data_IF_150189510331
#
_entry.id   IF_150189510331
#
_cell.length_a   1.000
_cell.length_b   1.000
_cell.length_c   1.000
_cell.angle_alpha   90.00
_cell.angle_beta   90.00
_cell.angle_gamma   90.00
#
_symmetry.space_group_name_H-M   'P 1'
#
loop_
_entity.id
_entity.type
_entity.pdbx_description
1 polymer ?
#
# COMPACT_ATOMS: atom_id res chain seq x y z
N UNK A 1 1.96 -13.07 13.42
CA UNK A 1 1.49 -12.21 11.94
C UNK A 1 -0.17 -12.83 11.93
N UNK A 2 -0.94 -12.40 11.44
CA UNK A 2 -2.17 -12.44 10.85
C UNK A 2 -3.04 -11.99 10.13
N UNK A 3 -3.57 -13.23 9.04
CA UNK A 3 -4.03 -13.04 7.80
C UNK A 3 -5.20 -13.92 7.73
N UNK A 4 -6.71 -13.41 6.63
CA UNK A 4 -7.48 -14.50 6.68
C UNK A 4 -6.27 -15.95 6.16
N UNK A 5 -7.53 -16.82 6.89
CA UNK A 5 -6.81 -18.31 6.57
C UNK A 5 -6.36 -18.76 4.93
N UNK A 6 -7.30 -18.24 3.72
CA UNK A 6 -7.11 -18.47 2.75
C UNK A 6 -5.98 -18.29 2.04
N UNK A 7 -5.45 -17.03 2.57
CA UNK A 7 -4.21 -16.00 2.34
C UNK A 7 -3.37 -16.56 3.39
N UNK A 8 -3.18 -16.83 4.53
CA UNK A 8 -2.34 -17.43 5.30
C UNK A 8 -2.10 -18.78 4.84
N UNK A 9 -2.76 -19.70 4.18
CA UNK A 9 -2.69 -21.07 3.64
C UNK A 9 -1.46 -20.76 2.35
N UNK A 10 -2.05 -19.69 1.16
CA UNK A 10 -1.42 -19.10 0.48
C UNK A 10 0.14 -19.35 0.57
N UNK A 11 0.19 -18.09 1.50
CA UNK A 11 1.73 -17.40 1.83
C UNK A 11 2.63 -18.48 2.50
N UNK A 12 1.77 -19.58 3.47
CA UNK A 12 2.35 -20.75 4.51
C UNK A 12 2.84 -21.64 3.15
N UNK A 13 1.90 -22.14 2.00
CA UNK A 13 2.80 -22.74 0.81
C UNK A 13 4.02 -21.80 0.02
N UNK A 14 3.57 -20.84 -0.10
CA UNK A 14 5.03 -19.75 -1.20
C UNK A 14 6.26 -20.05 0.04
N UNK A 15 6.03 -19.83 1.17
CA UNK A 15 7.14 -20.07 1.99
C UNK A 15 8.15 -21.35 1.96
N UNK A 16 6.82 -22.36 1.77
CA UNK A 16 7.72 -23.81 1.98
C UNK A 16 8.42 -24.06 0.28
N UNK A 17 7.79 -24.03 -0.65
CA UNK A 17 8.03 -23.54 -1.67
C UNK A 17 9.79 -22.60 -1.95
N UNK A 18 9.44 -21.36 -1.49
CA UNK A 18 10.76 -21.05 -1.58
C UNK A 18 12.19 -21.61 -0.60
N UNK A 19 11.77 -22.25 0.48
CA UNK A 19 12.69 -23.12 1.28
C UNK A 19 13.39 -24.19 0.41
N UNK A 20 12.31 -24.66 -0.24
CA UNK A 20 12.76 -25.71 -1.52
C UNK A 20 13.71 -24.99 -2.70
N UNK A 21 13.52 -24.02 -3.15
CA UNK A 21 14.58 -23.41 -3.70
C UNK A 21 15.46 -22.89 -3.09
N UNK A 22 15.94 -22.56 -1.93
CA UNK A 22 17.40 -22.33 -1.12
C UNK A 22 16.64 -20.87 -0.97
N UNK A 23 15.64 -20.17 -0.93
CA UNK A 23 15.34 -18.82 -0.63
C UNK A 23 14.91 -18.48 0.34
N UNK A 24 14.75 -17.54 1.16
CA UNK A 24 13.78 -16.64 2.12
C UNK A 24 12.53 -16.27 1.96
N UNK A 25 11.42 -16.11 2.13
CA UNK A 25 10.27 -15.78 1.77
C UNK A 25 9.82 -14.92 3.66
N UNK A 26 10.18 -13.75 3.89
CA UNK A 26 9.43 -13.35 4.87
C UNK A 26 8.73 -12.00 5.36
N UNK A 27 8.22 -11.62 6.32
CA UNK A 27 7.53 -10.14 6.62
C UNK A 27 8.76 -9.07 6.87
N UNK A 28 8.29 -7.86 5.42
CA UNK A 28 9.31 -6.80 5.35
C UNK A 28 9.91 -6.74 7.08
N UNK A 29 8.21 -6.45 8.41
CA UNK A 29 8.90 -5.93 9.26
C UNK A 29 7.86 -6.17 10.33
N UNK A 30 7.88 -5.49 11.65
CA UNK A 30 6.46 -6.47 12.05
C UNK A 30 4.74 -5.42 11.70
N UNK A 31 4.93 -4.61 10.89
CA UNK A 31 3.41 -4.18 10.51
C UNK A 31 3.26 -4.51 9.14
N UNK A 32 4.13 -5.56 8.71
CA UNK A 32 4.01 -5.96 7.17
C UNK A 32 2.42 -6.82 6.68
N UNK A 33 1.89 -7.38 7.93
CA UNK A 33 0.61 -8.20 7.17
C UNK A 33 -0.87 -7.05 8.41
N UNK A 34 -1.64 -8.00 9.37
CA UNK A 34 -2.64 -7.42 9.64
C UNK A 34 -1.99 -5.46 10.35
N UNK A 35 -2.76 -4.65 10.33
CA UNK A 35 -2.70 -3.20 10.77
C UNK A 35 -4.53 -3.19 11.13
N UNK A 36 -4.54 -2.39 11.87
CA UNK A 36 -5.87 -2.13 13.13
C UNK A 36 -5.79 -0.64 12.05
N UNK A 37 -7.25 -0.32 12.40
CA UNK A 37 -8.07 1.34 11.69
C UNK A 37 -7.32 2.05 12.37
N UNK A 38 -6.97 2.28 13.43
CA UNK A 38 -5.87 3.09 14.10
C UNK A 38 -4.82 3.42 14.01
N UNK A 39 -4.00 2.29 13.29
CA UNK A 39 -3.02 2.19 12.62
C UNK A 39 -2.85 2.77 11.39
N UNK A 40 -3.72 3.27 10.88
CA UNK A 40 -4.18 3.47 9.26
C UNK A 40 -4.34 5.48 9.31
N UNK A 41 -4.85 5.51 10.36
CA UNK A 41 -5.06 6.68 11.12
C UNK A 41 -3.56 7.81 11.18
N UNK A 42 -2.63 6.72 12.09
CA UNK A 42 -1.33 7.50 12.37
C UNK A 42 -0.79 7.21 11.38
N UNK A 43 -0.77 5.98 10.38
CA UNK A 43 0.35 6.43 9.24
C UNK A 43 -0.42 7.68 8.55
N UNK A 44 -1.45 7.84 8.19
CA UNK A 44 -2.05 8.96 7.46
C UNK A 44 -1.88 10.35 8.51
N UNK A 45 -1.24 10.31 9.31
CA UNK A 45 -1.53 11.56 9.96
C UNK A 45 0.33 11.68 9.83
N UNK A 46 1.29 11.10 9.78
CA UNK A 46 2.38 10.69 9.81
C UNK A 46 3.06 11.17 8.27
N UNK A 47 2.31 11.61 7.97
CA UNK A 47 2.48 12.37 6.06
C UNK A 47 1.59 13.68 6.40
N UNK A 48 0.63 13.78 6.91
CA UNK A 48 -0.18 14.97 6.86
C UNK A 48 0.36 16.08 7.38
N UNK A 49 0.47 15.77 8.74
CA UNK A 49 1.37 16.57 9.54
C UNK A 49 2.59 16.98 9.18
N UNK A 50 3.52 17.17 8.78
CA UNK A 50 4.59 17.27 8.43
C UNK A 50 4.91 18.31 7.11
N UNK A 51 3.79 17.73 6.17
CA UNK A 51 3.22 18.27 4.98
C UNK A 51 2.59 19.66 5.41
N UNK A 52 1.44 19.23 6.40
CA UNK A 52 1.08 20.75 6.95
C UNK A 52 2.20 22.09 7.18
N UNK A 53 2.78 21.46 8.44
CA UNK A 53 4.00 22.52 8.63
C UNK A 53 4.63 23.03 8.02
N UNK A 54 5.38 21.77 7.19
CA UNK A 54 6.18 22.75 5.49
C UNK A 54 5.55 23.64 4.92
N UNK A 55 4.49 23.18 4.11
CA UNK A 55 3.83 24.04 2.90
C UNK A 55 3.06 25.27 3.61
N UNK A 56 3.27 25.46 5.11
CA UNK A 56 2.88 26.47 5.43
C UNK A 56 3.66 27.40 6.24
N UNK A 57 4.83 27.12 6.69
CA UNK A 57 6.13 27.64 6.46
C UNK A 57 6.70 28.12 5.00
N UNK A 58 6.38 27.61 4.23
CA UNK A 58 6.69 28.13 3.24
C UNK A 58 5.84 29.38 2.45
N UNK A 59 4.44 29.93 3.32
CA UNK A 59 3.52 30.56 3.05
C UNK A 59 2.97 30.18 1.87
N UNK A 60 2.84 28.86 1.29
CA UNK A 60 1.49 28.07 0.32
C UNK A 60 0.36 27.67 0.46
N UNK A 61 -0.04 27.52 1.97
CA UNK A 61 -0.60 27.68 2.82
C UNK A 61 -1.02 28.74 3.98
N UNK A 62 -1.98 29.10 4.10
CA UNK A 62 -2.52 29.75 5.60
C UNK A 62 -2.36 29.03 6.78
N UNK A 63 -2.01 29.10 7.59
CA UNK A 63 -1.80 28.16 9.16
C UNK A 63 -3.12 28.15 9.48
N UNK A 64 -4.19 29.15 9.52
CA UNK A 64 -5.49 28.78 9.89
C UNK A 64 -6.15 27.47 8.68
N UNK A 65 -6.06 27.56 7.81
CA UNK A 65 -5.57 26.10 6.96
C UNK A 65 -5.39 24.93 7.27
N UNK A 66 -4.15 24.78 7.76
CA UNK A 66 -3.44 23.89 8.07
C UNK A 66 -3.72 23.18 9.53
N UNK A 67 -4.43 24.19 10.65
CA UNK A 67 -5.12 24.03 11.84
C UNK A 67 -6.27 23.30 11.70
N UNK A 68 -7.30 23.78 10.93
CA UNK A 68 -8.37 23.33 10.15
C UNK A 68 -8.26 21.83 9.85
N UNK A 69 -7.10 22.09 8.87
CA UNK A 69 -7.11 20.14 8.29
C UNK A 69 -6.85 19.71 9.81
N UNK A 70 -5.69 19.54 9.97
CA UNK A 70 -5.01 19.08 11.47
C UNK A 70 -6.21 18.51 12.65
N UNK A 71 -6.95 19.62 12.69
CA UNK A 71 -8.12 19.25 13.39
C UNK A 71 -9.25 18.58 12.97
N UNK A 72 -9.52 18.57 11.78
CA UNK A 72 -10.48 17.30 11.28
C UNK A 72 -10.18 15.85 11.23
N UNK A 73 -11.53 15.73 11.55
CA UNK A 73 -11.81 13.96 11.72
C UNK A 73 -10.83 13.26 10.10
N UNK A 74 -10.49 11.88 10.19
CA UNK A 74 -9.56 11.41 9.26
C UNK A 74 -9.74 11.75 7.65
N UNK A 75 -11.62 11.14 7.39
CA UNK A 75 -12.08 11.16 6.75
C UNK A 75 -12.19 12.40 5.97
N UNK A 76 -12.33 13.58 6.83
CA UNK A 76 -12.69 14.88 6.07
C UNK A 76 -11.29 15.40 5.63
N UNK A 77 -10.41 14.99 6.59
CA UNK A 77 -8.88 15.42 5.97
C UNK A 77 -8.65 14.80 4.15
N UNK A 78 -8.87 14.02 4.12
CA UNK A 78 -9.03 12.87 2.97
C UNK A 78 -9.44 13.79 1.54
N UNK A 79 -10.20 14.66 1.75
CA UNK A 79 -10.89 15.61 0.82
C UNK A 79 -10.01 16.55 0.68
N UNK A 80 -9.68 16.99 1.71
CA UNK A 80 -8.98 18.40 1.73
C UNK A 80 -7.89 18.02 1.52
N UNK A 81 -6.97 17.30 1.60
CA UNK A 81 -5.46 16.86 1.16
C UNK A 81 -5.51 16.89 -0.18
N UNK A 82 -6.60 16.00 -1.11
CA UNK A 82 -6.62 16.05 -2.21
C UNK A 82 -6.56 17.24 -3.12
N UNK A 83 -8.00 18.23 -2.76
CA UNK A 83 -8.08 19.71 -3.13
C UNK A 83 -6.70 20.24 -2.87
N UNK A 84 -6.23 20.34 -1.97
CA UNK A 84 -4.51 21.26 -2.40
C UNK A 84 -3.95 20.40 -2.93
N UNK A 85 -3.70 18.61 -3.10
CA UNK A 85 -2.48 18.22 -4.14
C UNK A 85 -3.08 18.08 -5.95
N UNK A 86 -4.00 18.71 -5.72
CA UNK A 86 -4.77 19.30 -7.24
C UNK A 86 -4.02 20.98 -7.48
N UNK A 87 -3.79 21.31 -6.23
CA UNK A 87 -2.90 22.96 -6.48
C UNK A 87 -1.44 22.59 -5.96
N UNK A 88 -1.12 21.44 -6.29
CA UNK A 88 0.53 20.90 -6.44
C UNK A 88 0.99 21.31 -5.19
N UNK A 89 -0.43 21.12 -4.22
CA UNK A 89 0.39 20.72 -2.62
C UNK A 89 0.77 19.51 -2.22
N UNK A 90 1.77 18.74 -2.14
CA UNK A 90 1.69 17.23 -2.08
C UNK A 90 1.95 16.95 -0.64
N UNK A 91 1.43 15.64 -0.80
CA UNK A 91 1.87 15.07 0.80
C UNK A 91 2.22 13.71 0.49
N UNK A 92 3.01 13.34 0.35
CA UNK A 92 3.75 12.20 0.07
C UNK A 92 5.36 12.50 0.57
N UNK A 93 5.73 11.25 1.62
CA UNK A 93 6.93 11.57 2.25
C UNK A 93 8.37 12.79 1.57
N UNK A 94 8.33 12.84 0.79
CA UNK A 94 9.19 13.67 0.23
C UNK A 94 8.59 15.32 -0.76
N UNK A 95 7.14 15.10 -0.45
CA UNK A 95 6.45 15.85 -0.82
C UNK A 95 6.57 15.95 -2.39
N UNK A 96 6.78 15.33 -3.09
CA UNK A 96 6.69 15.50 -4.53
C UNK A 96 5.86 14.78 -5.24
N UNK A 97 4.69 14.13 -4.91
CA UNK A 97 3.77 13.16 -5.64
C UNK A 97 2.42 13.43 -4.39
N UNK A 98 1.36 12.99 -5.13
CA UNK A 98 0.44 12.83 -4.00
C UNK A 98 0.74 11.60 -2.57
N UNK A 99 -0.01 11.62 -1.88
CA UNK A 99 -0.19 11.14 -0.65
C UNK A 99 -0.01 9.71 -0.96
N UNK A 100 -0.98 9.56 -1.81
CA UNK A 100 -1.38 8.07 -1.85
C UNK A 100 0.11 6.97 -2.25
N UNK A 101 0.94 7.52 -2.91
CA UNK A 101 2.20 6.92 -3.12
C UNK A 101 2.70 6.97 -1.91
N UNK A 102 2.53 7.15 -0.84
CA UNK A 102 3.43 7.21 0.26
C UNK A 102 2.16 6.26 1.41
N UNK A 103 1.37 6.74 1.77
CA UNK A 103 0.27 5.95 2.30
C UNK A 103 -0.88 5.79 1.98
N UNK A 104 -2.22 4.72 2.19
CA UNK A 104 -3.54 4.48 1.78
C UNK A 104 -4.54 5.53 2.88
N UNK A 105 -5.37 6.07 2.18
CA UNK A 105 -6.34 6.65 3.02
C UNK A 105 -6.63 6.19 4.58
N UNK A 106 -6.93 6.55 5.56
CA UNK A 106 -7.65 5.41 6.62
C UNK A 106 -8.76 5.10 6.02
N UNK A 107 -9.06 3.58 6.67
CA UNK A 107 -9.73 3.11 5.94
C UNK A 107 -9.66 2.44 5.04
N UNK A 108 -8.71 2.39 3.57
CA UNK A 108 -8.93 2.08 2.48
C UNK A 108 -7.78 0.76 2.73
N UNK A 109 -6.94 0.94 3.25
CA UNK A 109 -5.78 -0.26 3.76
C UNK A 109 -5.96 -1.21 3.74
N UNK A 110 -5.76 -2.33 2.30
CA UNK A 110 -6.04 -3.18 2.22
C UNK A 110 -5.37 -4.45 3.79
N UNK A 111 -4.82 -4.13 4.21
CA UNK A 111 -4.08 -4.57 5.66
C UNK A 111 -4.94 -4.74 6.67
N UNK A 112 -6.42 -3.90 6.67
CA UNK A 112 -7.22 -3.67 7.28
C UNK A 112 -8.38 -5.20 6.79
N UNK A 113 -8.24 -5.49 5.71
CA UNK A 113 -9.29 -7.15 5.27
C UNK A 113 -8.41 -8.32 5.50
N UNK A 114 -6.87 -8.29 6.07
CA UNK A 114 -6.00 -9.35 6.29
C UNK A 114 -5.49 -10.22 5.12
N UNK A 115 -5.74 -9.40 3.93
CA UNK A 115 -5.15 -9.84 2.76
C UNK A 115 -4.22 -9.23 1.80
N UNK A 116 -3.42 -8.25 2.62
CA UNK A 116 -2.18 -7.86 2.33
C UNK A 116 -0.66 -8.12 2.78
N UNK A 117 0.04 -8.39 2.36
CA UNK A 117 1.31 -8.91 2.49
C UNK A 117 2.23 -8.35 2.34
N UNK A 118 3.14 -7.48 3.36
CA UNK A 118 4.68 -6.97 2.50
C UNK A 118 5.40 -7.84 2.74
N UNK A 119 6.25 -8.23 1.66
CA UNK A 119 7.72 -9.42 1.67
C UNK A 119 8.74 -8.54 1.82
N UNK A 120 10.16 -8.79 2.58
CA UNK A 120 10.75 -8.72 2.46
C UNK A 120 11.94 -9.00 1.27
N UNK A 121 11.98 -10.35 0.50
CA UNK A 121 12.48 -10.28 -0.32
C UNK A 121 12.06 -9.94 -1.76
N UNK A 122 11.40 -9.14 -1.97
CA UNK A 122 10.18 -8.40 -2.82
C UNK A 122 10.84 -7.93 -4.09
N UNK A 123 12.39 -8.05 -3.44
CA UNK A 123 13.39 -7.47 -5.35
C UNK A 123 13.40 -8.96 -6.05
N UNK A 124 13.46 -10.15 -5.20
CA UNK A 124 13.73 -11.48 -6.21
C UNK A 124 12.81 -11.87 -6.90
N UNK A 125 12.98 -11.80 -8.61
CA UNK A 125 11.93 -12.59 -9.35
C UNK A 125 11.41 -13.71 -9.10
N UNK A 126 12.47 -14.51 -8.85
CA UNK A 126 11.93 -16.42 -8.14
C UNK A 126 10.65 -16.36 -6.90
N UNK A 127 11.43 -15.01 -5.98
CA UNK A 127 10.19 -14.71 -5.07
C UNK A 127 8.66 -14.33 -5.35
N UNK A 128 8.75 -13.26 -6.19
CA UNK A 128 7.50 -13.09 -6.70
C UNK A 128 6.88 -13.96 -7.68
N UNK A 129 7.53 -14.40 -8.31
CA UNK A 129 6.92 -15.60 -9.05
C UNK A 129 6.28 -16.64 -8.22
N UNK A 130 7.10 -17.23 -7.10
CA UNK A 130 6.52 -18.40 -6.27
C UNK A 130 4.84 -17.64 -5.56
N UNK A 131 4.86 -16.43 -5.60
CA UNK A 131 4.04 -15.67 -4.66
C UNK A 131 2.63 -15.53 -5.35
N UNK A 132 2.94 -15.67 -6.87
CA UNK A 132 2.14 -15.58 -8.00
C UNK A 132 1.36 -16.53 -7.82
N UNK A 133 2.24 -17.52 -7.87
CA UNK A 133 1.21 -18.90 -8.04
C UNK A 133 0.59 -19.32 -7.05
N UNK A 134 0.83 -18.94 -6.09
CA UNK A 134 -0.05 -19.00 -4.27
C UNK A 134 -0.81 -17.74 -4.21
N UNK A 135 -1.49 -17.34 -5.85
CA UNK A 135 -2.20 -16.38 -5.83
C UNK A 135 -2.11 -14.83 -4.67
N UNK A 136 -0.57 -14.40 -4.70
CA UNK A 136 -0.09 -13.10 -4.33
C UNK A 136 0.42 -12.49 -5.21
N UNK A 137 -0.13 -11.11 -5.67
CA UNK A 137 -0.12 -10.85 -6.67
C UNK A 137 0.59 -9.03 -6.26
N UNK A 138 0.91 -7.97 -6.84
CA UNK A 138 1.54 -6.60 -6.81
C UNK A 138 -0.25 -6.19 -7.55
N UNK A 139 -0.36 -5.46 -6.52
CA UNK A 139 -1.75 -4.42 -6.96
C UNK A 139 -1.60 -3.27 -6.56
N UNK A 140 -0.37 -2.54 -6.19
CA UNK A 140 -0.44 -1.04 -5.63
C UNK A 140 1.38 -0.78 -6.24
N UNK A 141 1.48 -0.13 -7.75
CA UNK A 141 2.24 -0.04 -8.31
C UNK A 141 3.51 1.21 -7.59
N UNK A 142 3.03 2.11 -6.79
CA UNK A 142 3.94 2.23 -6.24
C UNK A 142 4.68 2.26 -4.63
N UNK A 143 4.14 0.45 -4.00
CA UNK A 143 4.22 0.02 -3.13
C UNK A 143 4.58 -1.79 -3.28
N UNK A 144 6.35 -1.15 -4.00
CA UNK A 144 6.99 -2.82 -3.97
C UNK A 144 7.23 -3.98 -3.08
N UNK A 145 6.95 -3.56 -2.36
CA UNK A 145 6.95 -5.02 -0.86
C UNK A 145 5.51 -5.87 -1.09
N UNK A 146 4.58 -4.64 -1.59
CA UNK A 146 2.76 -4.97 -0.73
C UNK A 146 2.39 -6.64 -2.25
N UNK A 147 2.27 -7.01 -1.35
CA UNK A 147 1.16 -8.18 -2.04
C UNK A 147 -0.22 -8.81 -1.60
N UNK A 148 -0.64 -8.57 -2.77
CA UNK A 148 -2.61 -8.87 -1.89
C UNK A 148 -2.57 -9.94 -2.46
N UNK A 149 -3.33 -10.55 -1.73
CA UNK A 149 -4.17 -12.31 -1.48
C UNK A 149 -5.27 -11.93 -2.55
N UNK A 150 -4.99 -12.67 -4.06
CA UNK A 150 -6.82 -12.47 -4.70
C UNK A 150 -7.19 -14.36 -5.17
N UNK A 151 -6.68 -15.33 -4.33
CA UNK A 151 -6.91 -16.61 -4.44
C UNK A 151 -7.51 -16.61 -5.89
N UNK A 152 -7.31 -16.66 -6.84
CA UNK A 152 -7.53 -17.31 -8.61
C UNK A 152 -6.32 -16.68 -8.78
N UNK A 153 -6.33 -17.70 -9.82
CA UNK A 153 -4.57 -17.77 -11.01
C UNK A 153 -4.64 -16.35 -11.71
N UNK A 154 -3.79 -16.43 -12.10
CA UNK A 154 -3.28 -14.99 -12.89
C UNK A 154 -4.77 -14.82 -14.15
N UNK A 155 -4.82 -15.85 -14.82
CA UNK A 155 -5.40 -16.09 -16.37
C UNK A 155 -6.75 -15.41 -16.08
N UNK A 156 -7.37 -15.47 -14.44
CA UNK A 156 -8.84 -15.27 -14.55
C UNK A 156 -8.61 -13.81 -13.99
N UNK A 157 -8.07 -12.80 -13.77
CA UNK A 157 -7.68 -11.75 -12.99
C UNK A 157 -8.45 -10.57 -14.05
N UNK A 158 -8.23 -10.47 -15.40
CA UNK A 158 -8.36 -9.87 -16.40
C UNK A 158 -10.50 -10.05 -16.63
N UNK A 159 -10.55 -11.01 -16.12
CA UNK A 159 -12.31 -10.74 -15.87
C UNK A 159 -12.87 -10.56 -14.97
N UNK A 160 -12.18 -10.40 -13.56
CA UNK A 160 -12.39 -9.62 -12.47
C UNK A 160 -12.26 -8.33 -12.66
N UNK A 161 -11.92 -7.70 -13.63
CA UNK A 161 -11.21 -6.22 -13.85
C UNK A 161 -10.35 -5.63 -13.91
N UNK A 162 -8.68 -6.67 -13.66
CA UNK A 162 -7.80 -6.06 -13.36
C UNK A 162 -7.31 -6.18 -14.57
N UNK A 163 -6.41 -5.72 -14.80
CA UNK A 163 -5.47 -5.44 -16.30
C UNK A 163 -3.05 -5.64 -15.60
N UNK A 164 -3.16 -5.85 -16.51
CA UNK A 164 -1.27 -6.21 -16.45
C UNK A 164 -0.83 -4.90 -16.55
N UNK A 165 0.04 -4.47 -15.74
CA UNK A 165 0.88 -3.05 -15.91
C UNK A 165 2.22 -3.14 -15.92
N UNK A 166 3.28 -2.98 -16.60
CA UNK A 166 4.85 -3.17 -16.36
C UNK A 166 4.92 -1.97 -15.53
N UNK A 167 5.90 -1.94 -14.93
CA UNK A 167 6.83 -0.87 -14.33
C UNK A 167 8.25 -1.37 -13.76
N UNK A 168 9.34 -0.83 -14.37
CA UNK A 168 10.55 -1.07 -13.76
C UNK A 168 11.13 -2.88 -13.65
N UNK A 169 10.27 -3.28 -15.06
CA UNK A 169 10.72 -5.13 -15.15
C UNK A 169 9.66 -5.66 -14.31
N UNK A 170 8.68 -4.76 -13.51
CA UNK A 170 7.80 -6.00 -12.64
C UNK A 170 5.92 -5.73 -13.19
N UNK A 171 5.70 -6.72 -13.56
CA UNK A 171 4.43 -7.14 -13.86
C UNK A 171 3.62 -6.60 -12.25
N UNK A 172 2.19 -6.06 -12.52
CA UNK A 172 1.19 -5.34 -11.66
C UNK A 172 -0.03 -5.87 -12.19
N UNK A 173 -0.80 -6.75 -11.42
CA UNK A 173 -2.32 -6.36 -11.45
C UNK A 173 -2.98 -5.50 -10.79
N UNK A 174 -3.58 -4.57 -11.57
CA UNK A 174 -4.11 -3.12 -11.06
C UNK A 174 -5.96 -3.38 -11.79
N UNK A 175 -6.50 -2.40 -10.89
CA UNK A 175 -8.01 -2.14 -11.38
C UNK A 175 -7.54 -1.47 -12.55
N UNK A 176 -9.27 -2.19 -13.76
CA UNK A 176 -9.01 -1.22 -14.97
C UNK A 176 -10.22 -0.73 -14.89
N UNK A 177 -9.51 0.31 -14.27
CA UNK A 177 -10.60 1.75 -14.24
C UNK A 177 -10.56 2.84 -15.16
#
# INVERSE_FOLDING_TARGET
>A
MELQSAAMEGLLRAIDEAKGHGLTLGPRGPDAARRNYNDTVELWKSRVEPALNHWSGCGRIMEATADLIRSSPPYEQVAKVFELEEKAIYFSKDLSKSIIYSVAPPGASQHLSLLAFDVAEYEDPVVRRILAKHFWYQTVVSDLPHFTYLGVEASKLDRLGLRVVENEGREFRVPNI
#
